data_IF_375811479041
#
_entry.id   IF_375811479041
#
_cell.length_a   1.000
_cell.length_b   1.000
_cell.length_c   1.000
_cell.angle_alpha   90.00
_cell.angle_beta   90.00
_cell.angle_gamma   90.00
#
_symmetry.space_group_name_H-M   'P 1'
#
loop_
_entity.id
_entity.type
_entity.pdbx_description
1 polymer ?
#
# COMPACT_ATOMS: atom_id res chain seq x y z
N UNK A 1 23.39 18.97 -5.06
CA UNK A 1 23.57 17.08 -4.74
C UNK A 1 22.34 16.73 -5.77
N UNK A 2 22.43 15.63 -6.20
CA UNK A 2 21.28 14.53 -7.38
C UNK A 2 20.73 13.67 -6.26
N UNK A 3 19.36 14.13 -6.57
CA UNK A 3 18.60 13.23 -6.12
C UNK A 3 17.95 11.84 -6.63
N UNK A 4 17.53 11.06 -6.23
CA UNK A 4 17.10 9.93 -6.74
C UNK A 4 15.46 10.43 -6.80
N UNK A 5 14.56 9.80 -7.66
CA UNK A 5 13.23 10.36 -8.21
C UNK A 5 12.57 9.11 -8.52
N UNK A 6 11.67 8.32 -7.32
CA UNK A 6 11.13 7.32 -7.72
C UNK A 6 9.58 7.88 -8.11
N UNK A 7 8.96 7.12 -9.49
CA UNK A 7 7.82 7.30 -9.49
C UNK A 7 6.53 5.92 -9.70
N UNK A 8 5.99 5.83 -9.34
CA UNK A 8 4.96 4.66 -9.25
C UNK A 8 3.59 4.22 -8.61
N UNK A 9 3.12 3.40 -7.74
CA UNK A 9 1.95 3.82 -7.05
C UNK A 9 2.03 3.52 -5.82
N UNK A 10 1.50 4.50 -5.35
CA UNK A 10 1.73 4.75 -4.06
C UNK A 10 0.71 4.15 -2.82
N UNK A 11 1.31 2.81 -2.82
CA UNK A 11 -0.09 1.75 -1.92
C UNK A 11 0.22 1.94 -0.39
N UNK A 12 -0.42 1.70 0.17
CA UNK A 12 -0.63 1.11 1.87
C UNK A 12 -0.76 -0.13 1.85
N UNK A 13 0.27 -1.27 2.46
CA UNK A 13 0.08 -2.07 2.84
C UNK A 13 -0.31 -2.30 4.18
N UNK A 14 -1.59 -2.90 4.15
CA UNK A 14 -2.57 -2.91 5.94
C UNK A 14 -2.20 -4.70 6.00
N UNK A 15 -1.58 -4.83 6.70
CA UNK A 15 -1.21 -6.61 7.04
C UNK A 15 -1.42 -6.95 8.39
N UNK A 16 -2.45 -8.45 8.36
CA UNK A 16 -3.16 -9.08 9.07
C UNK A 16 -3.07 -10.26 8.86
N UNK A 17 -2.17 -10.64 10.34
CA UNK A 17 -1.84 -12.41 10.11
C UNK A 17 -3.16 -13.22 11.26
N UNK A 18 -2.93 -14.14 9.97
CA UNK A 18 -4.29 -15.78 10.29
C UNK A 18 -4.03 -16.43 11.08
N UNK A 19 -5.08 -16.97 11.68
CA UNK A 19 -4.81 -18.26 12.45
C UNK A 19 -4.90 -19.42 11.48
N UNK A 20 -5.62 -19.34 10.75
CA UNK A 20 -5.73 -20.26 9.30
C UNK A 20 -5.84 -19.76 8.17
N UNK A 21 -6.01 -21.00 6.80
CA UNK A 21 -6.12 -20.07 5.91
C UNK A 21 -7.55 -20.18 5.04
N UNK A 22 -8.63 -20.18 6.03
CA UNK A 22 -9.98 -20.37 5.82
C UNK A 22 -10.43 -19.05 4.87
N UNK A 23 -9.87 -17.79 5.68
CA UNK A 23 -10.42 -16.62 4.99
C UNK A 23 -9.49 -16.61 3.64
N UNK A 24 -8.84 -17.33 2.94
CA UNK A 24 -7.80 -16.98 2.08
C UNK A 24 -9.24 -17.73 0.76
N UNK A 25 -9.37 -18.41 1.39
CA UNK A 25 -10.71 -19.41 0.40
C UNK A 25 -12.06 -18.94 0.59
N UNK A 26 -13.02 -18.00 1.30
CA UNK A 26 -14.01 -17.35 1.39
C UNK A 26 -13.57 -15.93 0.72
N UNK A 27 -12.90 -15.46 0.85
CA UNK A 27 -12.67 -14.40 -0.25
C UNK A 27 -12.09 -14.87 -1.44
N UNK A 28 -11.73 -15.96 -1.89
CA UNK A 28 -11.35 -16.21 -3.37
C UNK A 28 -10.27 -15.82 -3.79
N UNK A 29 -9.20 -15.72 -2.57
CA UNK A 29 -7.89 -15.26 -2.82
C UNK A 29 -7.01 -16.25 -2.76
N UNK A 30 -6.24 -16.65 -4.46
CA UNK A 30 -5.30 -17.79 -4.03
C UNK A 30 -3.86 -17.50 -3.00
N UNK A 31 -4.18 -18.44 -2.21
CA UNK A 31 -2.77 -18.17 -1.49
C UNK A 31 -1.34 -18.47 -1.93
N UNK A 32 -0.58 -17.11 -1.43
CA UNK A 32 0.94 -16.90 -2.16
C UNK A 32 0.85 -16.02 -3.60
N UNK A 33 -0.56 -15.11 -3.67
CA UNK A 33 -0.74 -14.59 -5.14
C UNK A 33 -0.90 -13.36 -4.93
N UNK A 34 -1.29 -12.29 -5.83
CA UNK A 34 -1.80 -11.03 -5.72
C UNK A 34 -2.61 -10.41 -6.72
N UNK A 35 -3.53 -10.57 -6.43
CA UNK A 35 -5.15 -9.89 -7.02
C UNK A 35 -5.60 -8.83 -6.47
N UNK A 36 -5.64 -8.46 -7.90
CA UNK A 36 -6.27 -7.13 -8.74
C UNK A 36 -7.73 -7.03 -7.79
N UNK A 37 -7.95 -6.21 -7.16
CA UNK A 37 -9.77 -6.33 -6.61
C UNK A 37 -10.23 -4.83 -6.98
N UNK A 38 -11.89 -4.92 -6.93
CA UNK A 38 -12.60 -3.82 -6.77
C UNK A 38 -12.70 -3.14 -5.36
N UNK A 39 -13.49 -1.91 -5.00
CA UNK A 39 -13.94 -1.44 -3.99
C UNK A 39 -15.07 -2.32 -3.42
N UNK A 40 -15.77 -3.08 -4.08
CA UNK A 40 -16.98 -3.77 -3.30
C UNK A 40 -16.02 -5.00 -2.42
N UNK A 41 -15.19 -5.80 -2.91
CA UNK A 41 -14.22 -6.17 -2.11
C UNK A 41 -13.18 -6.05 -1.16
N UNK A 42 -12.72 -4.93 -1.22
CA UNK A 42 -11.94 -3.75 -0.55
C UNK A 42 -12.76 -3.55 0.64
N UNK A 43 -13.99 -3.11 0.62
CA UNK A 43 -14.79 -3.43 1.56
C UNK A 43 -15.55 -4.16 1.81
N UNK A 44 -15.32 -5.37 1.93
CA UNK A 44 -15.53 -6.80 2.32
C UNK A 44 -14.41 -7.01 3.24
N UNK A 45 -12.80 -6.81 2.63
CA UNK A 45 -11.87 -7.10 3.17
C UNK A 45 -11.59 -6.10 4.65
N UNK A 46 -12.16 -4.88 4.65
CA UNK A 46 -12.15 -4.10 5.38
C UNK A 46 -12.93 -4.42 6.78
N UNK A 47 -14.19 -4.71 6.57
CA UNK A 47 -15.00 -5.42 7.53
C UNK A 47 -14.50 -6.39 8.05
N UNK A 48 -14.01 -7.46 7.74
CA UNK A 48 -13.62 -8.32 8.52
C UNK A 48 -12.23 -8.10 9.19
N UNK A 49 -11.20 -6.91 8.15
CA UNK A 49 -10.04 -6.43 8.90
C UNK A 49 -10.38 -5.64 10.41
N UNK A 50 -11.45 -5.20 10.27
CA UNK A 50 -11.78 -4.69 11.15
C UNK A 50 -11.97 -5.17 13.12
N UNK A 51 -11.85 -6.46 12.68
CA UNK A 51 -11.93 -7.30 13.97
C UNK A 51 -10.57 -8.20 14.07
N UNK A 52 -9.38 -7.47 13.44
CA UNK A 52 -8.37 -8.03 13.27
C UNK A 52 -7.16 -7.22 14.13
N UNK A 53 -6.12 -7.68 14.19
CA UNK A 53 -4.89 -6.65 14.79
C UNK A 53 -4.37 -6.71 13.58
N UNK A 54 -4.17 -5.03 13.02
CA UNK A 54 -3.51 -4.75 12.16
C UNK A 54 -2.73 -3.47 11.98
N UNK A 55 -1.86 -4.04 10.73
CA UNK A 55 -0.15 -3.24 11.30
C UNK A 55 -0.33 -2.14 9.48
N UNK A 56 0.31 -0.79 9.99
CA UNK A 56 0.45 -0.23 8.48
C UNK A 56 1.66 0.05 7.94
N UNK A 57 2.05 -0.57 6.35
CA UNK A 57 3.41 0.32 5.88
C UNK A 57 2.93 0.57 4.63
N UNK A 58 4.22 1.48 4.12
CA UNK A 58 4.00 2.12 3.17
C UNK A 58 4.83 0.56 1.57
N UNK A 59 3.81 0.88 0.78
CA UNK A 59 4.46 -0.35 -0.20
C UNK A 59 4.50 0.25 -1.88
N UNK A 60 4.34 -0.52 -2.45
CA UNK A 60 4.64 -0.07 -4.22
C UNK A 60 6.46 -0.67 -4.32
N UNK A 61 6.21 -1.08 -5.18
CA UNK A 61 8.02 -1.44 -5.52
C UNK A 61 8.55 -0.04 -5.75
N UNK A 62 7.97 0.88 -6.49
CA UNK A 62 8.93 2.24 -6.48
C UNK A 62 8.98 2.39 -5.16
N UNK A 63 8.59 2.46 -4.62
CA UNK A 63 8.32 3.46 -3.28
C UNK A 63 9.05 3.00 -2.27
N UNK A 64 8.73 1.58 -2.17
CA UNK A 64 10.16 0.75 -1.46
C UNK A 64 11.37 1.03 -1.77
N UNK A 65 11.54 0.92 -3.29
CA UNK A 65 12.99 1.24 -3.94
C UNK A 65 13.48 2.37 -3.19
N UNK A 66 12.75 3.83 -4.01
CA UNK A 66 13.02 4.91 -2.66
C UNK A 66 13.23 4.95 -1.40
N UNK A 67 12.64 4.17 -0.35
CA UNK A 67 12.95 4.12 0.91
C UNK A 67 13.71 3.24 1.52
N UNK A 68 14.18 2.11 0.74
CA UNK A 68 15.87 1.70 1.15
C UNK A 68 17.12 2.61 0.56
N UNK A 69 16.56 3.39 -0.59
CA UNK A 69 17.70 4.32 -1.34
C UNK A 69 18.19 5.31 0.04
N UNK A 70 16.50 5.85 0.32
CA UNK A 70 16.22 6.90 1.81
C UNK A 70 17.42 6.25 3.18
N UNK A 71 16.94 5.61 3.50
CA UNK A 71 17.48 4.51 4.36
C UNK A 71 19.39 4.24 4.20
N UNK A 72 19.67 4.16 2.99
CA UNK A 72 20.85 4.17 2.72
C UNK A 72 22.03 5.67 2.87
N UNK A 73 21.14 6.53 3.26
CA UNK A 73 21.63 8.45 3.02
C UNK A 73 21.67 8.65 1.61
N UNK A 74 20.66 8.33 0.54
CA UNK A 74 20.82 9.40 -0.32
C UNK A 74 19.76 10.46 -0.68
N UNK A 75 19.71 11.04 -1.18
CA UNK A 75 18.68 11.76 -0.98
C UNK A 75 17.51 11.61 -2.40
N UNK A 76 16.31 11.83 -1.81
CA UNK A 76 15.33 10.74 -2.49
C UNK A 76 14.27 11.54 -2.57
N UNK A 77 13.08 11.57 -3.54
CA UNK A 77 11.49 12.27 -3.77
C UNK A 77 10.94 11.00 -4.40
N UNK A 78 9.75 11.26 -4.33
CA UNK A 78 8.86 10.05 -4.45
C UNK A 78 8.02 10.94 -5.35
N UNK A 79 7.43 10.29 -6.45
CA UNK A 79 5.94 10.91 -7.68
C UNK A 79 5.20 9.71 -6.93
N UNK A 80 3.54 10.32 -6.87
CA UNK A 80 2.62 9.15 -6.59
C UNK A 80 1.90 9.91 -6.49
N UNK A 81 0.08 9.47 -6.34
CA UNK A 81 -0.91 9.81 -5.99
C UNK A 81 -1.64 9.31 -5.07
N UNK A 82 -2.28 9.89 -4.38
CA UNK A 82 -3.21 9.10 -3.18
C UNK A 82 -4.35 9.92 -2.90
N UNK A 83 -5.33 9.24 -2.10
CA UNK A 83 -6.63 10.09 -2.24
C UNK A 83 -6.94 10.81 -0.58
N UNK A 84 -7.62 11.94 -0.60
CA UNK A 84 -7.70 12.68 0.64
C UNK A 84 -8.00 11.98 1.73
N UNK A 85 -7.61 10.85 2.16
CA UNK A 85 -7.95 9.97 3.00
C UNK A 85 -6.63 9.95 4.19
N UNK A 86 -7.16 9.51 5.06
CA UNK A 86 -6.22 9.25 6.21
C UNK A 86 -5.06 8.08 5.78
N UNK A 87 -4.87 6.88 4.62
CA UNK A 87 -3.87 6.40 4.13
C UNK A 87 -3.23 7.00 3.55
N UNK A 88 -3.65 8.52 2.46
CA UNK A 88 -2.44 9.17 1.79
C UNK A 88 -2.08 10.01 2.61
N UNK A 89 -2.64 10.26 4.23
CA UNK A 89 -1.98 11.25 4.86
C UNK A 89 -0.79 10.17 5.54
N UNK A 90 -0.81 8.92 5.84
CA UNK A 90 -0.24 8.24 6.69
C UNK A 90 0.94 7.93 5.36
N UNK A 91 0.91 7.86 3.89
CA UNK A 91 1.98 7.60 3.54
C UNK A 91 3.13 8.71 3.10
N UNK A 92 2.25 9.93 2.94
CA UNK A 92 2.82 11.81 3.28
C UNK A 92 3.91 11.17 4.26
N UNK A 93 3.21 11.20 4.98
CA UNK A 93 4.24 11.10 6.45
C UNK A 93 5.07 10.10 6.52
N UNK A 94 4.93 9.24 6.33
CA UNK A 94 6.26 8.11 6.55
C UNK A 94 7.08 8.59 5.13
N UNK A 95 6.79 9.02 3.88
CA UNK A 95 7.84 9.98 3.04
C UNK A 95 8.92 10.67 3.82
N UNK A 96 8.13 12.04 4.63
CA UNK A 96 8.97 12.32 5.42
C UNK A 96 9.46 12.52 6.15
N UNK A 97 9.03 11.65 6.93
CA UNK A 97 9.89 11.15 8.25
C UNK A 97 11.17 10.23 7.71
N UNK A 98 11.52 10.40 6.76
CA UNK A 98 12.84 9.25 5.87
C UNK A 98 13.39 10.29 5.36
N UNK A 99 13.05 11.95 5.50
CA UNK A 99 13.67 12.74 4.59
C UNK A 99 13.51 12.72 2.91
N UNK A 100 12.50 12.14 2.28
CA UNK A 100 12.11 11.86 0.83
C UNK A 100 11.40 12.77 0.48
N UNK A 101 11.07 13.35 -0.53
CA UNK A 101 10.85 14.42 -0.62
C UNK A 101 8.91 14.25 -1.33
N UNK A 102 8.27 14.71 -0.64
CA UNK A 102 7.00 13.83 -0.94
C UNK A 102 5.96 15.08 -2.20
N UNK A 103 6.51 14.54 -3.45
CA UNK A 103 5.75 14.89 -4.52
C UNK A 103 4.13 14.28 -5.01
N UNK A 104 3.42 13.86 -3.79
CA UNK A 104 2.25 13.58 -4.34
C UNK A 104 0.93 14.42 -4.45
N UNK A 105 0.37 13.82 -5.47
CA UNK A 105 -0.94 13.98 -5.94
C UNK A 105 -2.43 14.14 -5.33
N UNK A 106 -3.11 14.72 -4.84
CA UNK A 106 -4.08 14.01 -4.08
C UNK A 106 -5.42 13.82 -5.06
N UNK A 107 -6.28 12.92 -4.94
CA UNK A 107 -7.32 12.87 -5.64
C UNK A 107 -8.57 12.90 -4.93
N UNK A 108 -9.56 14.14 -5.45
CA UNK A 108 -10.69 13.89 -4.86
C UNK A 108 -11.71 13.22 -4.88
N UNK A 109 -11.65 12.41 -5.51
CA UNK A 109 -12.85 11.49 -6.14
C UNK A 109 -12.42 10.22 -5.23
N UNK A 110 -11.20 9.66 -5.49
CA UNK A 110 -10.73 7.89 -5.20
C UNK A 110 -10.24 7.74 -4.15
N UNK A 111 -10.52 7.07 -3.44
CA UNK A 111 -9.70 6.76 -1.95
C UNK A 111 -7.87 6.10 -2.65
N UNK A 112 -6.89 6.02 -1.34
CA UNK A 112 -5.79 5.61 -1.97
C UNK A 112 -5.71 4.31 -1.94
N UNK A 113 -4.53 3.84 -2.93
CA UNK A 113 -4.35 2.52 -3.23
C UNK A 113 -4.44 1.51 -1.39
N UNK A 114 -4.37 0.84 -1.34
CA UNK A 114 -4.33 -0.40 -0.51
C UNK A 114 -3.91 -2.11 -1.04
N UNK A 115 -3.06 -2.25 -0.32
CA UNK A 115 -2.85 -3.33 -0.55
C UNK A 115 -3.52 -4.83 0.60
N UNK A 116 -4.22 -5.38 0.88
CA UNK A 116 -4.50 -5.62 1.72
C UNK A 116 -3.69 -7.09 1.81
N UNK A 117 -3.04 -7.00 3.01
CA UNK A 117 -1.80 -8.46 2.94
C UNK A 117 -2.58 -9.57 4.16
N UNK A 118 -2.34 -10.52 3.82
CA UNK A 118 -2.89 -11.86 4.46
C UNK A 118 -1.61 -12.72 4.59
N UNK A 119 -1.29 -12.65 5.84
CA UNK A 119 0.02 -13.32 6.34
C UNK A 119 -0.40 -14.53 7.38
N UNK A 120 -0.23 -15.59 6.61
CA UNK A 120 -0.57 -17.35 7.01
C UNK A 120 0.29 -17.59 8.14
N UNK A 121 -0.17 -18.58 8.78
CA UNK A 121 0.61 -19.15 9.64
C UNK A 121 1.96 -19.39 9.36
N UNK A 122 2.31 -20.19 8.34
CA UNK A 122 3.44 -20.32 7.51
C UNK A 122 4.29 -19.69 7.06
N UNK A 123 4.05 -18.58 7.09
CA UNK A 123 4.81 -17.01 6.39
C UNK A 123 4.18 -16.18 5.13
N UNK A 124 3.52 -17.11 4.57
CA UNK A 124 3.16 -16.91 3.11
C UNK A 124 2.53 -16.14 3.12
N UNK A 125 2.35 -14.85 2.18
CA UNK A 125 1.87 -13.39 1.82
C UNK A 125 0.87 -13.26 0.89
N UNK A 126 -0.31 -12.72 0.95
CA UNK A 126 -1.34 -13.10 -0.09
C UNK A 126 -1.61 -11.55 -0.21
N UNK A 127 -1.90 -11.32 -1.52
CA UNK A 127 -2.32 -9.75 -1.64
C UNK A 127 -3.39 -9.75 -2.11
N UNK A 128 -4.72 -8.87 -1.59
CA UNK A 128 -5.52 -8.37 -2.23
C UNK A 128 -5.51 -7.13 -2.66
N UNK A 129 -5.07 -6.63 -3.92
CA UNK A 129 -4.42 -5.01 -4.27
C UNK A 129 -5.60 -3.91 -5.00
N UNK A 130 -6.13 -2.81 -4.55
CA UNK A 130 -7.02 -2.32 -4.95
C UNK A 130 -6.17 -0.89 -5.46
N UNK A 131 -5.97 -0.50 -6.52
CA UNK A 131 -4.89 0.71 -6.76
C UNK A 131 -5.54 2.21 -6.42
N UNK A 132 -6.87 2.00 -6.40
CA UNK A 132 -7.53 3.17 -6.51
C UNK A 132 -7.05 4.43 -7.22
N UNK A 133 -6.98 5.71 -5.98
CA UNK A 133 -5.64 6.91 -7.02
C UNK A 133 -4.71 7.09 -7.42
N UNK A 134 -3.90 5.65 -6.90
CA UNK A 134 -2.47 5.26 -7.79
C UNK A 134 -2.68 5.24 -9.34
N UNK A 135 -3.49 4.41 -9.66
CA UNK A 135 -3.39 4.10 -10.97
C UNK A 135 -3.84 5.12 -12.01
N UNK A 136 -4.61 6.98 -10.94
CA UNK A 136 -5.00 7.64 -11.66
C UNK A 136 -3.22 8.57 -12.10
N UNK A 137 -2.76 8.22 -11.29
CA UNK A 137 -1.67 9.21 -12.08
C UNK A 137 -1.36 9.66 -13.34
N UNK A 138 -1.54 10.55 -13.66
CA UNK A 138 -1.03 11.03 -14.96
C UNK A 138 0.08 12.33 -15.23
N UNK A 139 0.40 11.87 -16.31
CA UNK A 139 1.87 13.44 -16.59
C UNK A 139 1.14 14.50 -17.06
#
# INVERSE_FOLDING_TARGET
MDKIIGMGNALVDVLATLNDDQILNEMELPKGSMTLIDETKLLIINECFSEMETELATGGSAGNAIRGMACLGAGTGFIGKVGNDAYGKFYRQSLLERGTEANLLVSSELPSGVASTFISPDGERTFGTYLGAAATLKA
#
